data_IF_679249669774
#
_entry.id   IF_679249669774
#
_cell.length_a   1.000
_cell.length_b   1.000
_cell.length_c   1.000
_cell.angle_alpha   90.00
_cell.angle_beta   90.00
_cell.angle_gamma   90.00
#
_symmetry.space_group_name_H-M   'P 1'
#
loop_
_entity.id
_entity.type
_entity.pdbx_description
1 polymer ?
#
# COMPACT_ATOMS: atom_id res chain seq x y z
N UNK A 1 12.73 15.28 -15.04
CA UNK A 1 12.24 14.76 -14.24
C UNK A 1 12.51 13.44 -13.13
N UNK A 2 12.80 13.62 -11.95
CA UNK A 2 13.31 12.46 -11.01
C UNK A 2 13.20 11.06 -11.46
N UNK A 3 14.17 10.26 -11.40
CA UNK A 3 13.86 9.14 -11.92
C UNK A 3 13.18 8.35 -10.67
N UNK A 4 12.30 7.44 -11.65
CA UNK A 4 11.79 6.51 -10.39
C UNK A 4 12.70 5.69 -9.81
N UNK A 5 13.30 5.06 -10.13
CA UNK A 5 14.38 4.77 -9.26
C UNK A 5 14.73 5.59 -8.10
N UNK A 6 15.70 7.06 -8.16
CA UNK A 6 15.95 8.18 -7.06
C UNK A 6 14.82 8.11 -5.73
N UNK A 7 13.28 7.59 -6.62
CA UNK A 7 12.49 8.10 -5.70
C UNK A 7 12.17 6.94 -4.68
N UNK A 8 12.34 5.63 -5.46
CA UNK A 8 12.21 4.35 -4.93
C UNK A 8 13.14 4.11 -3.87
N UNK A 9 14.18 4.50 -3.98
CA UNK A 9 15.30 4.61 -3.05
C UNK A 9 15.00 5.59 -1.41
N UNK A 10 13.89 6.68 -1.85
CA UNK A 10 13.85 7.36 -0.99
C UNK A 10 12.78 6.70 -0.33
N UNK A 11 12.05 5.69 -0.50
CA UNK A 11 11.18 5.10 -0.04
C UNK A 11 11.29 3.54 0.49
N UNK A 12 12.26 3.53 0.06
CA UNK A 12 13.13 2.30 0.49
C UNK A 12 13.82 2.23 2.01
N UNK A 13 14.25 3.76 2.08
CA UNK A 13 14.81 3.76 3.51
C UNK A 13 13.96 4.10 4.33
N UNK A 14 12.53 4.04 4.12
CA UNK A 14 11.11 4.45 4.77
C UNK A 14 10.71 2.49 5.33
N UNK A 15 9.75 2.63 5.93
CA UNK A 15 8.92 1.55 7.04
C UNK A 15 8.28 0.52 5.70
N UNK A 16 8.15 1.00 4.16
CA UNK A 16 7.54 0.36 3.51
C UNK A 16 8.92 -0.08 2.45
N UNK A 17 9.99 -0.07 2.49
CA UNK A 17 10.94 -0.41 1.69
C UNK A 17 10.60 -2.09 1.57
N UNK A 18 9.97 -2.86 2.19
CA UNK A 18 9.87 -4.03 1.95
C UNK A 18 9.31 -4.90 0.82
N UNK A 19 8.38 -3.41 0.30
CA UNK A 19 7.74 -3.56 -0.95
C UNK A 19 8.25 -3.39 -2.37
N UNK A 20 9.43 -2.64 -2.47
CA UNK A 20 10.48 -2.17 -2.95
C UNK A 20 11.17 -3.30 -3.52
N UNK A 21 11.91 -4.10 -2.26
CA UNK A 21 13.03 -5.17 -2.58
C UNK A 21 12.38 -6.06 -3.55
N UNK A 22 10.98 -6.75 -4.12
CA UNK A 22 10.60 -7.85 -5.03
C UNK A 22 11.12 -7.70 -6.19
N UNK A 23 11.29 -6.59 -6.84
CA UNK A 23 11.66 -6.34 -7.99
C UNK A 23 13.10 -6.34 -8.30
N UNK A 24 13.94 -6.89 -7.75
CA UNK A 24 15.51 -7.32 -7.95
C UNK A 24 15.22 -8.45 -8.77
N UNK A 25 14.96 -8.25 -10.03
CA UNK A 25 15.78 -8.85 -11.28
C UNK A 25 17.04 -8.12 -11.80
N UNK A 26 18.34 -9.05 -11.70
CA UNK A 26 19.60 -8.31 -11.88
C UNK A 26 19.72 -7.51 -13.16
N UNK A 27 19.50 -6.42 -13.46
CA UNK A 27 19.73 -5.88 -14.29
C UNK A 27 21.21 -4.58 -14.38
N UNK A 28 22.07 -5.23 -14.90
CA UNK A 28 23.55 -4.79 -14.86
C UNK A 28 23.87 -3.13 -15.30
N UNK A 29 24.08 -2.13 -14.96
CA UNK A 29 24.03 -1.04 -14.88
C UNK A 29 24.72 -0.82 -16.24
N UNK A 30 24.21 0.18 -17.39
CA UNK A 30 24.29 0.10 -18.53
C UNK A 30 25.10 1.54 -18.03
N UNK A 31 26.58 1.98 -18.63
CA UNK A 31 27.00 2.85 -18.19
C UNK A 31 26.64 4.01 -18.62
N UNK A 32 26.33 4.85 -17.94
CA UNK A 32 26.23 6.94 -18.33
C UNK A 32 26.87 7.70 -17.18
N UNK A 33 27.83 8.20 -17.99
CA UNK A 33 28.94 9.14 -18.04
C UNK A 33 28.04 10.33 -17.51
N UNK A 34 27.71 10.57 -15.62
CA UNK A 34 27.60 11.90 -15.52
C UNK A 34 27.15 11.88 -13.69
N UNK A 35 28.02 12.30 -13.02
CA UNK A 35 28.18 12.89 -11.87
C UNK A 35 26.79 12.05 -10.67
N UNK A 36 26.75 11.24 -10.34
CA UNK A 36 25.48 10.93 -9.39
C UNK A 36 25.83 11.71 -8.88
N UNK A 37 24.58 12.42 -7.92
CA UNK A 37 24.66 13.29 -6.52
C UNK A 37 23.85 11.98 -5.65
N UNK A 38 25.14 11.45 -5.25
CA UNK A 38 24.52 10.30 -4.01
C UNK A 38 24.16 11.22 -2.54
N UNK A 39 22.69 11.08 -3.04
CA UNK A 39 21.91 12.06 -1.44
C UNK A 39 21.75 10.93 -0.63
N UNK A 40 22.57 10.82 0.25
CA UNK A 40 22.73 10.06 1.67
C UNK A 40 21.55 10.42 2.33
N UNK A 41 20.07 10.13 2.41
CA UNK A 41 19.35 10.63 3.25
C UNK A 41 19.44 9.23 4.24
N UNK A 42 19.90 9.53 5.32
CA UNK A 42 19.74 8.98 7.08
C UNK A 42 18.51 9.43 7.03
N UNK A 43 17.45 8.45 7.20
CA UNK A 43 16.32 7.91 7.27
C UNK A 43 15.30 9.43 6.48
N UNK A 44 14.55 9.44 5.52
CA UNK A 44 13.74 10.40 4.59
C UNK A 44 12.72 10.72 5.86
N UNK A 45 12.49 12.14 5.94
CA UNK A 45 11.47 12.55 6.94
C UNK A 45 9.48 12.81 5.84
N UNK A 46 8.87 12.56 7.27
CA UNK A 46 7.29 12.60 6.94
C UNK A 46 7.21 14.25 5.10
N UNK A 47 7.95 15.37 5.75
CA UNK A 47 8.12 16.26 5.13
C UNK A 47 8.88 15.65 3.63
N UNK A 48 9.73 15.18 3.49
CA UNK A 48 10.58 15.20 2.07
C UNK A 48 9.75 14.06 1.22
N UNK A 49 8.86 12.79 2.14
CA UNK A 49 8.30 11.87 1.17
C UNK A 49 7.16 12.67 0.96
N UNK A 50 6.61 13.74 1.30
CA UNK A 50 4.90 14.37 1.01
C UNK A 50 5.15 15.33 0.07
N UNK A 51 6.70 16.00 -0.02
CA UNK A 51 7.00 17.21 -1.07
C UNK A 51 7.28 15.99 -2.12
N UNK A 52 7.79 15.42 -2.30
CA UNK A 52 8.12 13.90 -3.32
C UNK A 52 7.00 13.47 -4.06
N UNK A 53 5.45 13.45 -3.22
CA UNK A 53 4.35 12.88 -3.86
C UNK A 53 3.76 13.99 -4.33
N UNK A 54 4.08 15.30 -3.85
CA UNK A 54 3.44 16.34 -3.92
C UNK A 54 4.04 16.83 -5.62
N UNK A 55 5.43 16.68 -5.84
CA UNK A 55 6.21 17.11 -6.47
C UNK A 55 5.65 15.99 -8.13
N UNK A 56 5.60 14.45 -8.09
CA UNK A 56 4.91 13.68 -8.61
C UNK A 56 4.13 13.91 -9.09
N UNK A 57 2.39 14.29 -8.70
CA UNK A 57 1.12 14.44 -8.81
C UNK A 57 0.95 15.93 -9.31
N UNK A 58 2.03 16.67 -9.17
CA UNK A 58 2.01 17.81 -10.01
C UNK A 58 2.81 18.13 -11.01
N UNK A 59 3.78 16.78 -11.00
CA UNK A 59 4.35 16.44 -12.51
C UNK A 59 2.82 16.38 -13.81
N UNK A 60 2.48 15.27 -12.85
CA UNK A 60 1.45 14.35 -13.83
C UNK A 60 0.24 15.51 -14.12
N UNK A 61 -0.30 16.41 -13.38
CA UNK A 61 -0.87 17.38 -13.69
C UNK A 61 -0.70 18.67 -14.73
N UNK A 62 0.23 18.80 -14.86
CA UNK A 62 1.10 19.82 -15.84
C UNK A 62 1.52 19.09 -17.11
N UNK A 63 1.59 17.39 -17.01
CA UNK A 63 1.89 17.05 -18.39
C UNK A 63 0.78 16.78 -18.92
N UNK A 64 -0.52 16.22 -17.91
CA UNK A 64 -1.62 15.88 -18.94
C UNK A 64 -2.76 17.47 -19.48
N UNK A 65 -2.38 18.39 -18.38
CA UNK A 65 -2.67 19.92 -18.90
C UNK A 65 -1.93 20.62 -20.29
N UNK A 66 -0.61 20.16 -20.72
CA UNK A 66 -0.08 20.56 -21.54
C UNK A 66 0.30 19.27 -22.48
N UNK A 67 -0.12 18.45 -22.87
CA UNK A 67 -0.25 17.13 -23.55
C UNK A 67 -0.20 17.53 -24.70
N UNK A 68 -1.06 17.97 -25.26
CA UNK A 68 -1.54 18.56 -26.74
C UNK A 68 -0.73 19.47 -27.44
N UNK A 69 -0.04 20.57 -26.76
CA UNK A 69 0.97 21.12 -26.87
C UNK A 69 2.29 20.49 -27.18
N UNK A 70 2.57 19.57 -26.35
CA UNK A 70 3.71 18.44 -26.20
C UNK A 70 4.19 17.91 -27.25
N UNK A 71 2.69 17.15 -27.63
CA UNK A 71 2.62 16.35 -28.73
C UNK A 71 2.96 17.19 -30.14
N UNK A 72 2.13 18.02 -30.33
CA UNK A 72 2.21 19.09 -31.39
C UNK A 72 3.80 19.66 -31.67
N UNK A 73 4.93 19.90 -30.34
CA UNK A 73 6.40 20.14 -30.11
C UNK A 73 6.78 18.79 -30.59
N UNK A 74 6.35 17.86 -30.71
CA UNK A 74 7.54 16.29 -31.34
C UNK A 74 8.31 16.01 -29.79
N UNK A 75 7.54 16.15 -28.56
CA UNK A 75 8.62 15.95 -27.39
C UNK A 75 8.27 14.77 -27.16
N UNK A 76 8.42 13.99 -26.87
CA UNK A 76 8.34 12.55 -25.55
C UNK A 76 8.70 13.08 -24.37
N UNK A 77 7.70 12.95 -23.80
CA UNK A 77 7.50 13.25 -22.52
C UNK A 77 7.41 12.26 -21.94
N UNK A 78 8.39 12.38 -20.97
CA UNK A 78 8.32 10.74 -19.84
C UNK A 78 7.62 10.73 -18.69
N UNK A 79 6.76 9.74 -18.69
CA UNK A 79 5.32 9.83 -17.61
C UNK A 79 5.77 8.75 -16.72
N UNK A 80 5.02 8.82 -15.49
CA UNK A 80 5.72 7.94 -14.49
C UNK A 80 4.49 6.25 -14.76
N UNK A 81 5.29 5.47 -14.65
CA UNK A 81 4.29 4.42 -14.74
C UNK A 81 3.13 4.41 -13.71
N UNK A 82 2.33 3.89 -14.07
CA UNK A 82 1.03 3.11 -12.93
C UNK A 82 1.33 2.31 -12.19
N UNK A 83 2.49 1.28 -12.30
CA UNK A 83 2.68 0.06 -11.22
C UNK A 83 4.21 1.06 -10.25
N UNK A 84 4.62 1.75 -10.63
CA UNK A 84 4.97 2.62 -9.55
C UNK A 84 4.63 3.46 -8.81
N UNK A 85 3.35 4.31 -9.32
CA UNK A 85 2.55 5.12 -8.64
C UNK A 85 1.59 4.57 -7.64
N UNK A 86 1.80 2.71 -7.56
CA UNK A 86 0.91 1.71 -6.89
C UNK A 86 1.87 1.44 -5.63
N UNK A 87 3.22 1.29 -5.80
CA UNK A 87 3.70 1.18 -4.50
C UNK A 87 3.88 2.14 -3.71
N UNK A 88 3.46 3.68 -4.26
CA UNK A 88 3.66 4.54 -3.11
C UNK A 88 2.64 4.94 -1.89
N UNK A 89 2.76 4.40 -1.03
CA UNK A 89 1.74 4.57 0.38
C UNK A 89 1.25 6.43 0.45
N UNK A 90 0.82 6.64 -0.26
CA UNK A 90 0.48 7.78 -0.74
C UNK A 90 -1.14 8.38 0.04
N UNK A 91 -1.71 7.22 0.87
CA UNK A 91 -3.06 7.48 1.89
C UNK A 91 -2.88 7.58 2.98
N UNK A 92 -1.84 6.56 3.34
CA UNK A 92 -0.86 6.67 4.19
C UNK A 92 -0.20 8.16 4.70
N UNK A 93 0.84 8.67 4.05
CA UNK A 93 1.46 9.68 4.28
C UNK A 93 0.21 11.09 4.40
N UNK A 94 -0.76 11.42 3.71
CA UNK A 94 -1.95 12.14 3.22
C UNK A 94 -2.49 11.78 4.79
N UNK A 95 -2.87 10.75 5.01
CA UNK A 95 -3.56 10.68 6.90
C UNK A 95 -2.33 11.05 7.98
N UNK A 96 -0.96 11.04 7.73
CA UNK A 96 -0.41 11.36 9.05
C UNK A 96 0.21 12.90 8.81
N UNK A 97 -0.13 13.15 7.42
CA UNK A 97 0.15 15.07 7.25
C UNK A 97 -1.43 15.69 7.83
N UNK A 98 -2.80 14.51 7.77
CA UNK A 98 -3.82 15.29 7.93
C UNK A 98 -3.61 15.34 9.80
N UNK A 99 -3.13 14.50 10.50
CA UNK A 99 -2.91 14.39 11.75
C UNK A 99 -2.09 15.80 12.56
N UNK A 100 -0.86 15.85 11.83
CA UNK A 100 -0.49 17.17 12.16
C UNK A 100 -0.48 17.88 11.06
N UNK A 101 -1.95 18.79 11.05
CA UNK A 101 -2.29 19.57 10.18
C UNK A 101 -1.60 21.21 10.59
N UNK A 102 -0.82 21.35 11.51
CA UNK A 102 -0.06 22.87 11.87
C UNK A 102 0.96 22.90 11.63
N UNK A 103 1.67 21.54 11.37
CA UNK A 103 3.02 21.77 10.29
C UNK A 103 2.84 21.78 8.56
N UNK A 104 0.99 20.80 8.51
CA UNK A 104 1.78 20.30 6.83
C UNK A 104 -0.20 21.01 6.63
N UNK A 105 -0.85 21.55 6.94
CA UNK A 105 -1.88 22.31 6.57
C UNK A 105 -1.66 22.99 5.27
N UNK A 106 -0.76 23.77 5.09
CA UNK A 106 -0.80 24.12 3.73
C UNK A 106 -0.35 23.40 2.52
N UNK A 107 0.55 22.17 2.83
CA UNK A 107 0.46 21.00 1.69
C UNK A 107 -0.56 20.31 1.49
N UNK A 108 -1.53 19.59 2.55
CA UNK A 108 -2.84 18.65 2.61
C UNK A 108 -3.13 19.23 1.49
N UNK A 109 -4.07 20.31 1.79
CA UNK A 109 -4.95 20.65 0.44
C UNK A 109 -5.05 20.25 -0.88
N UNK A 110 -3.34 21.01 -0.99
CA UNK A 110 -3.32 21.24 -2.67
C UNK A 110 -3.18 19.45 -3.05
N UNK A 111 -2.27 18.91 -2.09
CA UNK A 111 -2.20 17.32 -2.33
C UNK A 111 -3.60 16.18 -2.28
N UNK A 112 -4.29 17.02 -1.28
CA UNK A 112 -6.00 16.08 -1.90
C UNK A 112 -6.28 16.47 -2.77
N UNK A 113 -6.36 17.92 -3.76
CA UNK A 113 -6.81 18.26 -5.09
C UNK A 113 -6.16 17.24 -6.01
N UNK A 114 -5.15 17.16 -6.32
CA UNK A 114 -4.25 16.45 -6.94
C UNK A 114 -4.13 14.87 -6.83
N UNK A 115 -4.87 14.37 -5.80
CA UNK A 115 -5.07 12.93 -5.44
C UNK A 115 -6.75 12.81 -6.28
N UNK A 116 -7.03 13.47 -5.78
CA UNK A 116 -8.18 13.82 -6.36
C UNK A 116 -8.52 13.38 -7.81
N UNK A 117 -7.91 14.49 -8.68
CA UNK A 117 -7.79 14.21 -10.07
C UNK A 117 -7.21 12.93 -10.67
N UNK A 118 -6.18 12.41 -9.79
CA UNK A 118 -5.20 12.00 -10.79
C UNK A 118 -5.42 10.10 -9.87
N UNK A 119 -5.87 9.73 -8.66
CA UNK A 119 -6.94 8.96 -8.00
C UNK A 119 -8.14 9.11 -7.34
N UNK A 120 -8.89 9.27 -8.23
CA UNK A 120 -10.09 9.42 -7.41
C UNK A 120 -10.16 8.23 -6.38
N UNK A 121 -10.40 6.88 -6.85
CA UNK A 121 -10.57 5.86 -5.85
C UNK A 121 -9.66 5.95 -4.83
N UNK A 122 -8.56 6.65 -4.76
CA UNK A 122 -8.54 7.02 -3.19
C UNK A 122 -8.42 8.04 -2.35
N UNK A 123 -9.77 8.76 -2.72
CA UNK A 123 -10.09 10.09 -2.36
C UNK A 123 -11.52 9.65 -1.80
N UNK A 124 -11.98 8.75 -1.86
CA UNK A 124 -13.53 8.14 -1.56
C UNK A 124 -13.52 8.45 -0.09
N UNK A 125 -14.92 9.51 0.45
CA UNK A 125 -14.86 10.13 1.38
C UNK A 125 -14.81 8.96 2.76
N UNK A 126 -15.82 8.02 2.86
CA UNK A 126 -15.54 6.84 3.63
C UNK A 126 -14.24 6.81 3.96
N UNK A 127 -13.16 6.73 2.86
CA UNK A 127 -11.70 6.17 3.44
C UNK A 127 -10.98 6.89 4.62
N UNK A 128 -11.80 8.15 4.74
CA UNK A 128 -11.14 9.12 5.42
C UNK A 128 -11.61 9.40 6.49
N UNK A 129 -12.81 9.49 7.14
CA UNK A 129 -14.06 9.40 8.23
C UNK A 129 -13.64 8.36 9.32
N UNK A 130 -12.72 7.33 9.00
CA UNK A 130 -12.57 6.41 10.20
C UNK A 130 -11.54 6.52 10.84
N UNK A 131 -11.01 7.45 11.36
CA UNK A 131 -10.55 7.72 12.76
C UNK A 131 -11.20 7.61 14.06
N UNK A 132 -12.58 7.15 13.41
CA UNK A 132 -13.69 7.10 14.96
C UNK A 132 -14.77 5.41 14.86
N UNK A 133 -14.33 4.53 13.63
CA UNK A 133 -14.87 3.08 13.05
C UNK A 133 -13.34 2.23 14.21
N UNK A 134 -12.71 2.50 14.06
CA UNK A 134 -11.63 1.44 15.35
C UNK A 134 -11.89 2.02 16.40
N UNK A 135 -12.35 2.64 16.87
CA UNK A 135 -12.52 3.05 18.49
C UNK A 135 -12.77 2.37 19.23
N UNK A 136 -11.88 2.24 19.99
CA UNK A 136 -11.67 2.27 21.70
C UNK A 136 -11.74 0.94 22.19
N UNK A 137 -12.24 -0.16 21.22
CA UNK A 137 -12.63 -1.30 21.36
C UNK A 137 -11.55 -2.25 22.11
N UNK A 138 -11.54 -2.01 23.57
CA UNK A 138 -10.88 -2.42 24.77
C UNK A 138 -9.69 -2.59 24.38
N UNK A 139 -8.34 -1.99 25.05
CA UNK A 139 -6.96 -2.28 23.93
C UNK A 139 -6.59 -3.57 25.05
N UNK A 140 -7.13 -4.67 25.25
CA UNK A 140 -6.87 -5.46 25.75
C UNK A 140 -5.67 -6.14 25.31
N UNK A 141 -4.39 -5.52 26.43
CA UNK A 141 -2.93 -5.84 25.79
C UNK A 141 -2.19 -7.73 25.65
N UNK A 142 -2.90 -8.09 24.62
CA UNK A 142 -2.59 -9.42 23.99
C UNK A 142 -1.17 -9.44 24.19
N UNK A 143 -0.43 -10.00 25.12
CA UNK A 143 0.99 -10.13 24.86
C UNK A 143 1.32 -11.28 24.05
N UNK A 144 0.63 -11.24 22.50
CA UNK A 144 1.41 -12.47 21.78
C UNK A 144 2.40 -11.66 20.63
N UNK A 145 3.18 -12.24 20.62
CA UNK A 145 4.34 -12.57 19.48
C UNK A 145 3.90 -12.45 18.27
N UNK A 146 3.83 -11.30 17.40
CA UNK A 146 2.90 -11.64 16.30
C UNK A 146 4.17 -12.11 15.21
N UNK A 147 3.93 -13.19 14.63
CA UNK A 147 4.89 -14.00 14.08
C UNK A 147 4.17 -14.53 12.44
N UNK A 148 4.91 -15.10 11.49
CA UNK A 148 4.58 -15.50 10.31
C UNK A 148 4.20 -16.83 10.94
N UNK A 149 4.65 -17.44 11.66
CA UNK A 149 4.41 -18.74 11.62
C UNK A 149 3.24 -18.77 12.70
N UNK A 150 3.03 -17.71 13.80
CA UNK A 150 1.53 -17.45 14.51
C UNK A 150 0.42 -17.46 13.69
N UNK A 151 0.79 -16.61 12.57
CA UNK A 151 -0.33 -16.37 11.76
C UNK A 151 -0.50 -17.69 10.87
N UNK A 152 0.24 -18.13 10.14
CA UNK A 152 -0.42 -19.41 9.58
C UNK A 152 -1.12 -20.57 10.05
N UNK A 153 -0.23 -20.76 11.63
CA UNK A 153 -0.99 -21.64 12.33
C UNK A 153 -2.10 -21.12 12.63
N UNK A 154 -2.38 -20.20 13.16
CA UNK A 154 -3.82 -20.00 13.84
C UNK A 154 -4.59 -19.68 12.82
N UNK A 155 -4.21 -19.50 10.93
CA UNK A 155 -5.49 -19.61 10.01
C UNK A 155 -5.47 -20.95 9.44
N UNK A 156 -4.55 -21.61 9.64
CA UNK A 156 -4.66 -23.65 9.14
C UNK A 156 -5.72 -24.12 10.00
N UNK A 157 -5.73 -23.64 11.53
CA UNK A 157 -6.93 -24.11 12.34
C UNK A 157 -8.17 -23.39 12.70
N UNK A 158 -8.57 -22.89 11.64
CA UNK A 158 -9.67 -21.67 11.31
C UNK A 158 -10.96 -22.40 12.02
N UNK A 159 -11.32 -23.61 11.20
CA UNK A 159 -12.76 -24.38 11.57
C UNK A 159 -12.49 -25.22 12.75
N UNK A 160 -10.98 -26.05 13.29
CA UNK A 160 -10.69 -26.56 14.40
C UNK A 160 -10.94 -25.74 15.70
N UNK A 161 -10.26 -24.62 15.44
CA UNK A 161 -9.96 -23.47 16.79
C UNK A 161 -10.18 -21.96 16.70
N UNK A 162 -11.53 -21.51 15.71
CA UNK A 162 -11.48 -20.28 15.63
C UNK A 162 -10.93 -19.29 16.98
N UNK A 163 -11.28 -19.98 18.14
CA UNK A 163 -10.79 -19.39 19.49
C UNK A 163 -9.24 -18.06 18.75
N UNK A 164 -7.97 -19.05 18.29
CA UNK A 164 -6.39 -19.08 18.32
C UNK A 164 -6.88 -18.19 17.15
N UNK A 165 -7.45 -18.50 15.92
CA UNK A 165 -7.57 -17.01 14.80
C UNK A 165 -8.24 -15.45 15.44
N UNK A 166 -9.32 -15.88 16.37
CA UNK A 166 -9.96 -14.39 17.08
C UNK A 166 -8.84 -13.95 17.61
N UNK A 167 -7.94 -14.00 18.67
CA UNK A 167 -7.03 -13.52 19.46
C UNK A 167 -5.53 -12.95 18.48
N UNK A 168 -5.17 -14.02 17.74
CA UNK A 168 -4.37 -13.18 16.16
C UNK A 168 -4.78 -11.66 15.67
N UNK A 169 -5.91 -11.91 15.44
CA UNK A 169 -6.56 -10.80 14.74
C UNK A 169 -6.70 -9.30 15.55
N UNK A 170 -7.62 -9.75 16.71
CA UNK A 170 -7.60 -8.76 17.41
C UNK A 170 -5.66 -8.24 17.80
N UNK A 171 -4.74 -9.16 18.27
CA UNK A 171 -3.28 -8.43 18.44
C UNK A 171 -2.85 -7.49 17.09
N UNK A 172 -2.99 -8.23 15.83
CA UNK A 172 -3.26 -7.56 14.63
C UNK A 172 -4.33 -6.12 14.66
N UNK A 173 -4.84 -6.06 14.93
CA UNK A 173 -5.77 -4.89 15.44
C UNK A 173 -5.50 -4.09 16.40
N UNK A 174 -4.91 -4.01 17.35
CA UNK A 174 -3.94 -3.51 18.31
C UNK A 174 -2.49 -3.00 18.23
N UNK A 175 -2.21 -3.11 16.99
CA UNK A 175 -1.14 -3.04 16.61
C UNK A 175 -1.03 -1.28 15.50
N UNK A 176 -0.02 -0.95 14.88
CA UNK A 176 -0.25 0.34 13.95
C UNK A 176 -0.45 -0.36 12.51
N UNK A 177 -0.95 0.02 11.71
CA UNK A 177 -1.03 -0.62 10.44
C UNK A 177 0.26 -0.69 10.11
N UNK A 178 1.11 0.07 9.90
CA UNK A 178 2.51 0.06 9.17
C UNK A 178 2.96 -1.03 9.56
N UNK A 179 3.00 -1.82 11.01
CA UNK A 179 3.80 -3.00 11.93
C UNK A 179 3.33 -4.05 11.06
N UNK A 180 2.15 -4.03 10.81
CA UNK A 180 1.06 -5.39 10.91
C UNK A 180 1.26 -5.87 9.19
N UNK A 181 2.01 -4.68 8.53
CA UNK A 181 1.96 -4.50 6.67
C UNK A 181 2.81 -5.57 6.42
N UNK A 182 4.40 -6.16 6.70
CA UNK A 182 4.42 -7.12 6.50
C UNK A 182 4.11 -8.46 6.16
N UNK A 183 2.97 -8.90 6.77
CA UNK A 183 2.12 -9.94 7.10
C UNK A 183 1.33 -9.97 6.15
N UNK A 184 1.09 -8.96 5.34
CA UNK A 184 0.15 -8.67 4.77
C UNK A 184 -0.23 -9.90 4.02
N UNK A 185 0.48 -10.53 3.06
CA UNK A 185 0.46 -11.53 1.23
C UNK A 185 0.31 -13.00 2.76
N UNK A 186 0.85 -13.08 3.73
CA UNK A 186 0.54 -14.38 4.77
C UNK A 186 -1.19 -14.03 4.76
N UNK A 187 -1.62 -12.98 5.04
CA UNK A 187 -3.17 -12.61 5.65
C UNK A 187 -3.93 -13.01 4.50
N UNK A 188 -3.36 -12.47 3.49
CA UNK A 188 -4.50 -12.51 2.30
C UNK A 188 -3.99 -14.10 1.76
N UNK A 189 -3.37 -15.00 2.07
CA UNK A 189 -3.06 -15.94 1.33
C UNK A 189 -4.73 -16.87 1.86
N UNK A 190 -5.43 -16.77 3.22
CA UNK A 190 -6.29 -17.46 4.10
C UNK A 190 -7.48 -16.78 3.42
N UNK A 191 -8.34 -15.53 2.64
CA UNK A 191 -8.99 -14.81 2.58
C UNK A 191 -10.01 -15.74 1.96
N UNK A 192 -10.10 -17.01 1.10
CA UNK A 192 -10.78 -18.00 0.93
C UNK A 192 -11.48 -18.56 2.43
N UNK A 193 -10.13 -19.63 2.69
CA UNK A 193 -10.81 -20.26 4.02
C UNK A 193 -11.85 -19.61 5.45
N UNK A 194 -11.82 -17.92 5.57
CA UNK A 194 -12.22 -17.10 6.34
C UNK A 194 -13.38 -17.20 5.67
N UNK A 195 -13.64 -16.98 4.64
CA UNK A 195 -15.04 -17.42 3.89
C UNK A 195 -15.62 -18.62 3.87
N UNK A 196 -15.30 -19.14 4.09
CA UNK A 196 -16.26 -20.72 4.62
C UNK A 196 -17.44 -20.74 5.62
N UNK A 197 -18.42 -21.46 5.21
CA UNK A 197 -19.64 -21.31 5.80
C UNK A 197 -19.31 -22.06 7.33
N UNK A 198 -18.39 -23.03 7.45
CA UNK A 198 -17.95 -23.57 9.05
C UNK A 198 -17.31 -22.45 10.00
N UNK A 199 -17.02 -21.21 9.43
CA UNK A 199 -16.39 -19.98 10.07
C UNK A 199 -17.27 -19.15 10.83
N UNK A 200 -17.25 -18.84 12.04
CA UNK A 200 -17.65 -18.32 12.59
C UNK A 200 -17.71 -16.56 12.26
N UNK A 201 -18.71 -16.33 11.92
CA UNK A 201 -19.16 -14.48 11.64
C UNK A 201 -18.69 -13.13 12.10
N UNK A 202 -18.34 -13.52 13.45
CA UNK A 202 -17.09 -13.16 14.63
C UNK A 202 -15.62 -13.28 14.25
N UNK A 203 -15.46 -14.18 13.42
CA UNK A 203 -13.63 -14.43 12.67
C UNK A 203 -13.98 -13.59 11.90
N UNK A 204 -15.04 -13.70 10.70
CA UNK A 204 -15.04 -12.96 9.35
C UNK A 204 -15.44 -11.69 9.91
N UNK A 205 -16.08 -10.98 10.49
CA UNK A 205 -15.91 -9.86 10.90
C UNK A 205 -14.40 -8.86 11.34
N UNK A 206 -13.86 -9.79 12.43
CA UNK A 206 -12.70 -9.20 12.98
C UNK A 206 -11.36 -9.13 11.67
N UNK A 207 -11.24 -10.63 10.55
CA UNK A 207 -10.87 -10.65 9.26
C UNK A 207 -10.99 -8.89 8.63
N UNK A 208 -12.14 -9.05 8.30
CA UNK A 208 -12.43 -7.47 7.61
C UNK A 208 -11.94 -6.42 7.96
N UNK A 209 -12.30 -6.38 9.42
CA UNK A 209 -11.69 -5.15 10.13
C UNK A 209 -10.22 -4.87 9.75
N UNK A 210 -9.64 -6.35 10.37
CA UNK A 210 -7.92 -6.33 10.06
C UNK A 210 -7.32 -6.08 8.09
N UNK A 211 -8.35 -7.05 7.14
CA UNK A 211 -8.18 -6.07 6.18
C UNK A 211 -8.29 -4.81 5.43
N UNK A 212 -9.78 -3.86 6.18
CA UNK A 212 -9.51 -2.24 6.29
C UNK A 212 -8.61 -1.68 6.84
N UNK A 213 -7.90 -2.32 8.14
CA UNK A 213 -6.57 -1.29 8.65
C UNK A 213 -5.54 -1.68 7.44
N UNK A 214 -5.28 -2.66 6.84
CA UNK A 214 -3.93 -2.57 6.07
C UNK A 214 -4.52 -2.04 4.76
N UNK A 215 -5.75 -1.79 4.16
CA UNK A 215 -5.99 -0.89 3.14
C UNK A 215 -6.10 0.62 3.39
N UNK A 216 -5.63 1.19 4.84
CA UNK A 216 -5.23 2.14 4.91
C UNK A 216 -3.87 2.87 4.32
N UNK A 217 -3.47 1.71 4.26
CA UNK A 217 -1.67 1.47 4.25
C UNK A 217 -0.88 1.55 2.82
N UNK A 218 -1.66 0.09 2.36
CA UNK A 218 -1.08 0.16 0.46
C UNK A 218 -2.46 -0.45 -0.11
N UNK A 219 -3.27 0.32 -0.39
CA UNK A 219 -4.55 -0.33 -0.83
C UNK A 219 -4.05 -1.04 -2.41
N UNK A 220 -3.43 -0.61 -3.36
CA UNK A 220 -3.31 -0.96 -4.63
C UNK A 220 -3.06 -2.18 -4.21
N UNK A 221 -1.96 -2.68 -3.61
CA UNK A 221 -0.95 -3.57 -3.62
C UNK A 221 -2.01 -4.68 -2.54
N UNK A 222 -2.39 -4.13 -1.43
CA UNK A 222 -3.44 -5.34 -1.07
C UNK A 222 -4.88 -5.44 -1.85
N UNK A 223 -5.26 -4.74 -2.96
CA UNK A 223 -6.23 -5.22 -3.33
C UNK A 223 -5.85 -6.50 -4.65
N UNK A 224 -4.49 -6.35 -4.98
CA UNK A 224 -4.00 -7.22 -5.68
C UNK A 224 -3.71 -8.37 -5.17
N UNK A 225 -2.75 -8.27 -3.73
CA UNK A 225 -2.65 -9.85 -3.56
C UNK A 225 -3.80 -10.61 -2.94
N UNK A 226 -5.23 -9.59 -2.49
CA UNK A 226 -6.15 -10.32 -2.62
C UNK A 226 -7.40 -10.96 -4.06
N UNK A 227 -7.09 -10.23 -5.15
CA UNK A 227 -7.50 -10.44 -6.23
C UNK A 227 -6.56 -11.99 -6.63
N UNK A 228 -5.27 -12.02 -6.70
CA UNK A 228 -4.45 -13.37 -6.85
C UNK A 228 -4.55 -13.90 -6.23
N UNK A 229 -4.74 -14.25 -4.48
CA UNK A 229 -5.06 -15.16 -3.62
C UNK A 229 -6.64 -15.79 -3.93
N UNK A 230 -7.62 -15.11 -4.84
CA UNK A 230 -8.46 -15.27 -4.90
C UNK A 230 -8.48 -16.41 -6.47
N UNK A 231 -7.83 -16.17 -7.34
CA UNK A 231 -7.37 -16.03 -8.56
C UNK A 231 -6.57 -18.00 -8.59
N UNK A 232 -5.75 -17.64 -7.74
CA UNK A 232 -4.83 -18.86 -7.58
C UNK A 232 -5.69 -20.15 -6.91
N UNK A 233 -7.05 -20.24 -6.98
CA UNK A 233 -8.27 -21.07 -6.18
C UNK A 233 -8.80 -21.54 -7.73
N UNK A 234 -9.17 -20.63 -8.23
CA UNK A 234 -9.95 -20.65 -9.24
C UNK A 234 -9.51 -21.73 -10.80
N UNK A 235 -8.33 -21.74 -10.58
CA UNK A 235 -7.65 -22.31 -11.59
C UNK A 235 -6.43 -23.28 -11.40
N UNK A 236 -6.84 -24.39 -10.54
CA UNK A 236 -6.16 -25.67 -10.44
C UNK A 236 -5.60 -26.43 -11.94
N UNK A 237 -5.52 -25.39 -12.83
CA UNK A 237 -4.76 -26.24 -13.80
C UNK A 237 -4.50 -25.70 -15.06
N UNK A 238 -4.46 -23.83 -15.10
CA UNK A 238 -4.59 -23.15 -16.26
C UNK A 238 -3.66 -21.76 -15.97
N UNK A 239 -2.10 -21.86 -16.75
CA UNK A 239 -1.60 -20.29 -16.67
C UNK A 239 -1.63 -19.74 -15.78
N UNK A 240 -0.43 -19.44 -14.87
CA UNK A 240 0.05 -18.34 -14.47
C UNK A 240 -0.16 -16.85 -14.38
N UNK A 241 -1.46 -16.52 -14.29
CA UNK A 241 -1.93 -14.84 -14.84
C UNK A 241 -1.63 -14.57 -13.53
N UNK A 242 -0.58 -13.99 -13.14
CA UNK A 242 -0.22 -12.90 -12.08
C UNK A 242 -0.59 -11.96 -12.20
N UNK A 243 -2.07 -11.48 -12.03
CA UNK A 243 -2.22 -10.17 -12.29
C UNK A 243 -1.62 -9.10 -11.70
N UNK A 244 -1.06 -7.93 -12.31
CA UNK A 244 0.06 -7.07 -11.98
C UNK A 244 -1.24 -5.69 -12.20
N UNK A 245 -0.34 -4.53 -11.46
CA UNK A 245 -0.93 -3.30 -11.65
C UNK A 245 -1.44 -3.03 -12.78
N UNK A 246 -0.53 -3.30 -14.08
CA UNK A 246 -0.79 -3.03 -15.18
C UNK A 246 -2.38 -3.89 -15.75
N UNK A 247 -2.15 -4.77 -15.32
CA UNK A 247 -3.31 -5.75 -16.31
C UNK A 247 -4.84 -5.63 -15.51
N UNK A 248 -4.90 -4.89 -14.09
CA UNK A 248 -6.38 -4.81 -13.38
C UNK A 248 -6.93 -3.28 -13.69
N UNK A 249 -6.29 -2.43 -14.43
CA UNK A 249 -6.67 -1.20 -14.92
C UNK A 249 -7.31 -0.92 -16.27
N UNK A 250 -7.33 -2.10 -16.90
CA UNK A 250 -7.67 -2.12 -18.32
C UNK A 250 -9.73 -2.13 -17.77
#
# INVERSE_FOLDING_TARGET
>A
PITEEEIRRVFRNSIFGVNFDSQNKLFTPMETDGESVEIHIEKPTLASQLLLIYYLLLYEDIRLANAATLLANGRKVKSYSAAFLSELPIKYLLHQAQKDQMSYGGLFSPLLRLLATHFPQLSLVDDWMDDQVFGDYCRQRSDIHLSETSINEAFRDIETNPYKTGKILKTMLNKNPTDIWPFAEIFVKYFKSVLDDQVPRHIQELYREVWLRLNTVLPRCLWIMTINALLDINNGNAKNLTITQENVLV
#
